data_IF_956115377439
#
_entry.id   IF_956115377439
#
_cell.length_a   1.000
_cell.length_b   1.000
_cell.length_c   1.000
_cell.angle_alpha   90.00
_cell.angle_beta   90.00
_cell.angle_gamma   90.00
#
_symmetry.space_group_name_H-M   'P 1'
#
loop_
_entity.id
_entity.type
_entity.pdbx_description
1 polymer ?
#
# COMPACT_ATOMS: atom_id res chain seq x y z
N UNK A 1 24.65 -11.52 -34.52
CA UNK A 1 22.88 -12.05 -34.15
C UNK A 1 22.68 -10.88 -33.83
N UNK A 2 21.64 -10.38 -34.74
CA UNK A 2 20.84 -9.14 -34.65
C UNK A 2 19.64 -9.53 -33.60
N UNK A 3 19.89 -8.95 -32.29
CA UNK A 3 18.78 -8.93 -31.32
C UNK A 3 18.00 -7.61 -32.01
N UNK A 4 16.57 -7.91 -32.09
CA UNK A 4 15.66 -6.80 -32.23
C UNK A 4 15.10 -5.44 -31.50
N UNK A 5 15.77 -4.70 -31.38
CA UNK A 5 15.60 -3.55 -30.35
C UNK A 5 14.08 -3.69 -29.83
N UNK A 6 13.14 -3.94 -30.34
CA UNK A 6 11.84 -4.02 -29.43
C UNK A 6 11.77 -5.34 -28.37
N UNK A 7 12.75 -6.07 -28.99
CA UNK A 7 12.75 -7.50 -28.16
C UNK A 7 13.22 -7.43 -26.18
N UNK A 8 14.17 -6.55 -26.49
CA UNK A 8 15.02 -5.89 -26.01
C UNK A 8 14.25 -4.62 -24.64
N UNK A 9 13.62 -3.58 -25.99
CA UNK A 9 12.97 -2.44 -24.41
C UNK A 9 11.59 -3.27 -23.76
N UNK A 10 11.46 -4.18 -24.54
CA UNK A 10 9.75 -5.21 -24.13
C UNK A 10 10.41 -6.03 -22.61
N UNK A 11 11.48 -6.91 -23.12
CA UNK A 11 11.99 -7.58 -21.93
C UNK A 11 12.94 -6.84 -20.47
N UNK A 12 12.81 -5.44 -20.88
CA UNK A 12 13.53 -4.55 -19.67
C UNK A 12 12.44 -3.37 -19.22
N UNK A 13 11.51 -3.06 -20.41
CA UNK A 13 10.67 -1.93 -19.72
C UNK A 13 9.03 -2.88 -19.36
N UNK A 14 8.63 -3.99 -19.95
CA UNK A 14 7.02 -4.73 -20.23
C UNK A 14 6.67 -3.97 -18.47
N UNK A 15 7.12 -4.08 -17.69
CA UNK A 15 6.08 -3.65 -16.21
C UNK A 15 5.44 -1.91 -16.36
N UNK A 16 6.66 -1.41 -16.88
CA UNK A 16 6.41 0.09 -16.78
C UNK A 16 5.38 0.33 -18.14
N UNK A 17 5.57 -0.29 -19.50
CA UNK A 17 4.63 -0.22 -20.41
C UNK A 17 3.22 -0.64 -19.80
N UNK A 18 3.36 -1.83 -19.18
CA UNK A 18 2.03 -2.42 -18.67
C UNK A 18 0.95 -1.03 -17.86
N UNK A 19 1.95 -0.31 -16.52
CA UNK A 19 1.38 0.52 -16.24
C UNK A 19 1.10 1.81 -16.78
N UNK A 20 1.51 2.47 -17.83
CA UNK A 20 1.21 3.39 -18.47
C UNK A 20 0.54 3.02 -19.56
N UNK A 21 0.30 1.58 -20.16
CA UNK A 21 -1.23 1.65 -20.62
C UNK A 21 -2.54 1.52 -19.60
N UNK A 22 -2.30 1.02 -18.20
CA UNK A 22 -3.78 0.99 -17.40
C UNK A 22 -4.18 2.26 -17.22
N UNK A 23 -3.11 2.98 -16.91
CA UNK A 23 -3.16 4.88 -16.80
C UNK A 23 -4.44 5.20 -17.95
N UNK A 24 -3.51 5.12 -19.46
CA UNK A 24 -4.16 5.47 -20.37
C UNK A 24 -5.36 4.55 -20.53
N UNK A 25 -5.89 3.49 -19.95
CA UNK A 25 -7.09 2.81 -19.98
C UNK A 25 -8.05 3.87 -19.31
N UNK A 26 -7.68 3.93 -17.61
CA UNK A 26 -8.28 4.34 -17.07
C UNK A 26 -8.69 5.87 -17.62
N UNK A 27 -7.98 6.62 -18.12
CA UNK A 27 -7.90 8.17 -18.78
C UNK A 27 -9.56 7.75 -19.47
N UNK A 28 -8.90 7.44 -20.94
CA UNK A 28 -10.06 6.76 -21.32
C UNK A 28 -11.18 6.80 -21.13
N UNK A 29 -11.34 5.95 -20.02
CA UNK A 29 -12.44 5.25 -19.90
C UNK A 29 -13.18 6.31 -18.96
N UNK A 30 -12.20 7.10 -18.45
CA UNK A 30 -13.08 8.34 -16.99
C UNK A 30 -13.82 9.27 -18.50
N UNK A 31 -13.27 9.60 -19.60
CA UNK A 31 -13.61 11.01 -20.61
C UNK A 31 -14.84 10.14 -21.61
N UNK A 32 -14.69 8.77 -21.39
CA UNK A 32 -15.76 7.93 -22.18
C UNK A 32 -17.27 7.99 -21.38
N UNK A 33 -16.71 8.19 -19.96
CA UNK A 33 -18.31 7.99 -19.19
C UNK A 33 -18.65 9.54 -18.66
N UNK A 34 -18.29 10.48 -19.79
CA UNK A 34 -18.42 12.03 -19.54
C UNK A 34 -17.82 12.60 -18.25
N UNK A 35 -16.94 12.22 -17.84
CA UNK A 35 -16.39 12.73 -16.50
C UNK A 35 -15.31 14.11 -17.31
N UNK A 36 -15.31 15.48 -16.71
CA UNK A 36 -14.34 16.51 -17.45
C UNK A 36 -12.74 15.93 -18.01
N UNK A 37 -12.00 15.89 -18.85
CA UNK A 37 -11.19 15.32 -19.32
C UNK A 37 -9.73 16.36 -18.72
N UNK A 38 -10.16 17.01 -18.30
CA UNK A 38 -9.19 18.12 -17.01
C UNK A 38 -8.99 17.77 -15.76
N UNK A 39 -10.15 17.24 -15.40
CA UNK A 39 -10.05 16.48 -14.13
C UNK A 39 -9.44 15.24 -14.14
N UNK A 40 -9.86 14.55 -14.73
CA UNK A 40 -9.58 12.79 -14.81
C UNK A 40 -7.83 13.14 -14.88
N UNK A 41 -7.61 14.10 -16.21
CA UNK A 41 -5.94 14.35 -16.42
C UNK A 41 -5.38 14.87 -14.84
N UNK A 42 -5.94 15.61 -14.60
CA UNK A 42 -5.21 16.42 -13.05
C UNK A 42 -4.94 15.56 -12.48
N UNK A 43 -5.73 14.60 -11.77
CA UNK A 43 -5.85 13.21 -10.80
C UNK A 43 -4.78 12.31 -11.32
N UNK A 44 -5.11 12.07 -12.33
CA UNK A 44 -3.91 10.44 -13.08
C UNK A 44 -2.82 11.55 -12.60
N UNK A 45 -2.27 12.60 -13.41
CA UNK A 45 -0.88 13.84 -13.19
C UNK A 45 -0.72 13.83 -11.36
N UNK A 46 -1.80 13.75 -10.54
CA UNK A 46 -1.73 14.24 -9.19
C UNK A 46 -1.61 12.53 -8.14
N UNK A 47 -2.13 11.44 -9.08
CA UNK A 47 -1.98 10.13 -8.31
C UNK A 47 -0.22 9.44 -8.85
N UNK A 48 0.34 10.21 -10.09
CA UNK A 48 1.49 10.21 -10.32
C UNK A 48 2.38 10.83 -9.64
N UNK A 49 2.55 12.21 -9.01
CA UNK A 49 3.26 12.49 -8.56
C UNK A 49 3.44 12.26 -6.99
N UNK A 50 2.05 11.82 -6.08
CA UNK A 50 2.24 11.06 -5.12
C UNK A 50 3.18 9.85 -5.05
N UNK A 51 2.35 9.45 -6.02
CA UNK A 51 3.05 7.52 -5.94
C UNK A 51 4.89 7.75 -6.42
N UNK A 52 5.14 8.64 -7.38
CA UNK A 52 6.39 8.97 -7.31
C UNK A 52 7.13 9.45 -5.95
N UNK A 53 7.00 10.36 -5.38
CA UNK A 53 6.97 10.90 -3.76
C UNK A 53 7.21 9.64 -3.01
N UNK A 54 6.19 8.59 -2.53
CA UNK A 54 6.42 7.38 -2.14
C UNK A 54 7.77 6.34 -2.59
N UNK A 55 7.45 6.54 -4.04
CA UNK A 55 8.72 5.58 -4.34
C UNK A 55 9.86 6.29 -3.82
N UNK A 56 10.57 7.72 -3.79
CA UNK A 56 11.66 8.35 -3.41
C UNK A 56 11.61 8.45 -1.91
N UNK A 57 10.58 7.73 -0.58
CA UNK A 57 10.84 7.74 0.59
C UNK A 57 10.84 6.34 0.80
N UNK A 58 10.33 5.46 -0.31
CA UNK A 58 10.75 4.04 -0.16
C UNK A 58 12.37 3.59 -0.18
N UNK A 59 12.76 4.44 -1.13
CA UNK A 59 14.05 4.55 -1.81
C UNK A 59 14.85 4.67 -0.68
N UNK A 60 15.21 6.19 0.24
CA UNK A 60 15.50 7.05 0.95
C UNK A 60 15.64 6.04 2.17
N UNK A 61 13.89 4.95 3.13
CA UNK A 61 14.25 4.24 3.84
C UNK A 61 14.92 3.04 3.50
N UNK A 62 15.11 2.52 2.15
CA UNK A 62 15.89 1.01 1.72
C UNK A 62 17.25 1.35 2.15
N UNK A 63 18.12 2.72 2.12
CA UNK A 63 19.06 3.08 2.50
C UNK A 63 20.02 2.05 3.44
N UNK A 64 18.85 2.30 4.72
CA UNK A 64 19.09 1.63 6.02
C UNK A 64 19.39 0.23 5.70
N UNK A 65 20.42 -0.55 5.71
CA UNK A 65 20.99 -1.76 6.14
C UNK A 65 19.92 -2.55 6.79
N UNK A 66 19.78 -3.68 6.42
CA UNK A 66 18.81 -4.84 6.57
C UNK A 66 17.40 -4.31 7.30
N UNK A 67 17.09 -3.00 7.69
CA UNK A 67 16.05 -2.98 8.41
C UNK A 67 15.17 -1.77 7.05
N UNK A 68 15.67 -1.05 6.27
CA UNK A 68 14.84 -0.32 5.25
C UNK A 68 14.26 -1.14 4.20
N UNK A 69 14.98 -1.88 3.98
CA UNK A 69 14.15 -3.44 2.72
C UNK A 69 12.90 -3.58 3.77
N UNK A 70 13.38 -4.24 4.89
CA UNK A 70 11.84 -4.64 5.95
C UNK A 70 10.84 -3.53 5.98
N UNK A 71 10.93 -2.54 6.16
CA UNK A 71 10.31 -1.84 6.31
C UNK A 71 8.97 -1.16 4.87
N UNK A 72 10.25 -1.63 4.07
CA UNK A 72 9.40 -0.95 2.58
C UNK A 72 8.55 -2.05 2.14
N UNK A 73 8.91 -3.17 2.67
CA UNK A 73 8.06 -4.70 2.49
C UNK A 73 6.94 -4.25 2.92
N UNK A 74 6.82 -3.93 4.47
CA UNK A 74 5.64 -3.86 5.13
C UNK A 74 4.81 -2.87 4.96
N UNK A 75 5.26 -1.64 4.26
CA UNK A 75 4.62 -0.17 3.87
C UNK A 75 4.06 -0.64 2.13
N UNK A 76 4.44 -1.61 1.89
CA UNK A 76 4.05 -1.68 0.39
C UNK A 76 2.96 -3.07 0.35
N UNK A 77 2.16 -3.43 1.44
CA UNK A 77 1.46 -4.49 1.74
C UNK A 77 -0.17 -3.32 1.89
N UNK A 78 -0.82 -3.37 0.48
CA UNK A 78 -1.79 -2.49 0.83
C UNK A 78 -2.99 -2.77 1.64
N UNK A 79 -3.45 -3.99 1.77
CA UNK A 79 -4.10 -4.74 2.66
C UNK A 79 -4.07 -4.65 4.26
N UNK A 80 -3.09 -4.65 4.69
CA UNK A 80 -2.78 -4.08 6.21
C UNK A 80 -3.16 -2.90 6.24
N UNK A 81 -2.69 -1.71 5.33
CA UNK A 81 -2.82 -0.48 5.77
C UNK A 81 -4.41 -0.30 5.45
N UNK A 82 -5.10 -0.58 4.87
CA UNK A 82 -6.69 -0.89 4.65
C UNK A 82 -7.88 -1.24 5.44
N UNK A 83 -7.02 -2.76 6.02
CA UNK A 83 -7.53 -3.17 7.30
C UNK A 83 -7.30 -2.47 8.23
N UNK A 84 -6.28 -1.59 8.72
CA UNK A 84 -5.81 -1.34 9.90
C UNK A 84 -6.30 0.25 10.43
N UNK A 85 -6.36 1.01 8.71
CA UNK A 85 -7.48 2.18 8.60
C UNK A 85 -8.82 1.71 8.84
N UNK A 86 -9.57 1.17 8.12
CA UNK A 86 -10.57 0.89 8.76
C UNK A 86 -10.94 0.12 9.99
N UNK A 87 -10.38 -0.40 10.16
CA UNK A 87 -10.62 -0.71 12.08
C UNK A 87 -10.12 0.52 12.90
N UNK A 88 -9.42 1.56 12.39
CA UNK A 88 -9.03 2.73 12.95
C UNK A 88 -10.73 4.11 12.67
N UNK A 89 -11.00 3.75 11.48
CA UNK A 89 -11.80 4.89 11.33
C UNK A 89 -13.63 4.36 12.54
N UNK A 90 -13.85 2.85 12.37
CA UNK A 90 -15.31 2.14 13.07
C UNK A 90 -14.35 2.39 14.21
N UNK A 91 -13.43 2.29 14.83
CA UNK A 91 -12.91 2.71 16.24
C UNK A 91 -13.50 4.07 16.82
N UNK A 92 -13.28 5.08 15.72
CA UNK A 92 -13.73 6.51 15.66
C UNK A 92 -15.25 6.51 16.20
N UNK A 93 -15.72 6.34 15.07
CA UNK A 93 -17.05 6.23 14.85
C UNK A 93 -17.97 5.25 16.35
N UNK A 94 -17.59 4.06 16.78
CA UNK A 94 -18.19 4.02 17.89
C UNK A 94 -17.63 4.34 19.19
N UNK A 95 -16.45 4.84 19.15
CA UNK A 95 -16.26 5.53 20.64
C UNK A 95 -17.16 7.19 20.72
N UNK A 96 -16.91 7.61 19.11
CA UNK A 96 -18.34 8.59 19.53
C UNK A 96 -19.34 8.80 19.36
N UNK A 97 -20.04 7.20 18.89
CA UNK A 97 -21.32 6.68 19.34
C UNK A 97 -21.48 6.38 21.27
N UNK A 98 -20.51 6.66 22.01
CA UNK A 98 -20.37 6.20 23.25
C UNK A 98 -20.00 4.66 23.79
N UNK A 99 -20.04 4.25 22.59
CA UNK A 99 -19.43 2.81 22.85
C UNK A 99 -17.74 1.97 22.80
N UNK A 100 -17.45 3.57 24.12
CA UNK A 100 -15.55 3.29 23.96
C UNK A 100 -15.10 2.06 24.55
N UNK A 101 -16.29 1.34 25.38
CA UNK A 101 -15.75 -0.02 25.98
C UNK A 101 -15.75 -0.87 25.13
N UNK A 102 -16.48 -0.98 24.23
CA UNK A 102 -16.48 -2.14 23.12
C UNK A 102 -14.83 -2.04 22.24
N UNK A 103 -14.78 -0.69 21.86
CA UNK A 103 -13.30 -0.10 21.51
C UNK A 103 -12.31 -0.51 22.40
N UNK A 104 -12.33 -0.10 23.39
CA UNK A 104 -11.41 -0.63 24.18
C UNK A 104 -11.17 -2.25 24.40
N UNK A 105 -12.20 -2.77 24.89
CA UNK A 105 -12.24 -4.01 25.03
C UNK A 105 -11.49 -4.88 23.38
N UNK A 106 -11.92 -4.63 22.40
CA UNK A 106 -11.20 -5.03 20.88
C UNK A 106 -10.00 -4.77 21.03
N UNK A 107 -9.39 -3.80 21.44
CA UNK A 107 -7.70 -3.52 21.52
C UNK A 107 -7.22 -4.17 22.09
N UNK A 108 -7.60 -4.28 23.74
CA UNK A 108 -6.97 -4.76 24.85
C UNK A 108 -6.66 -6.47 24.39
N UNK A 109 -8.14 -7.38 23.80
CA UNK A 109 -8.23 -8.61 22.94
C UNK A 109 -6.84 -8.56 22.35
N UNK A 110 -6.77 -7.98 20.82
CA UNK A 110 -5.66 -7.84 20.53
C UNK A 110 -4.54 -7.67 20.99
N UNK A 111 -4.29 -6.87 21.91
CA UNK A 111 -2.88 -6.66 22.35
C UNK A 111 -2.76 -8.18 23.12
N UNK A 112 -3.55 -8.41 24.04
CA UNK A 112 -3.26 -9.50 24.82
C UNK A 112 -2.96 -11.09 23.88
N UNK A 113 -3.88 -11.08 22.57
CA UNK A 113 -3.19 -12.12 21.75
C UNK A 113 -2.24 -12.10 21.08
N UNK A 114 -1.57 -10.91 20.70
CA UNK A 114 -0.55 -10.42 20.38
C UNK A 114 0.64 -11.56 21.08
N UNK A 115 0.61 -10.69 22.74
CA UNK A 115 1.74 -10.74 23.52
C UNK A 115 1.55 -12.22 23.95
N UNK A 116 0.21 -12.67 23.77
CA UNK A 116 0.47 -14.42 24.40
C UNK A 116 1.18 -15.02 23.12
N UNK A 117 0.95 -14.63 22.07
CA UNK A 117 1.41 -15.93 20.81
C UNK A 117 2.97 -15.37 20.45
N UNK A 118 3.69 -13.76 20.79
CA UNK A 118 4.92 -13.72 20.91
C UNK A 118 5.62 -14.77 22.20
N UNK A 119 4.98 -14.43 23.31
CA UNK A 119 5.61 -15.07 24.72
C UNK A 119 5.77 -16.63 24.38
N UNK A 120 4.76 -17.46 23.74
CA UNK A 120 4.41 -18.59 23.39
C UNK A 120 5.42 -18.93 22.41
N UNK A 121 5.64 -18.18 21.18
CA UNK A 121 7.14 -18.63 20.51
C UNK A 121 8.05 -18.70 20.89
N UNK A 122 8.15 -17.72 21.94
CA UNK A 122 9.75 -17.59 22.67
C UNK A 122 9.64 -18.87 23.51
N UNK A 123 8.91 -19.27 23.98
CA UNK A 123 8.51 -20.36 25.01
C UNK A 123 9.42 -21.50 24.32
N UNK A 124 8.64 -21.89 23.00
CA UNK A 124 8.41 -22.76 22.15
C UNK A 124 9.68 -22.94 21.78
N UNK A 125 10.69 -22.02 21.37
CA UNK A 125 12.12 -22.26 20.69
C UNK A 125 13.04 -22.40 22.16
N UNK A 126 12.75 -21.85 23.27
CA UNK A 126 13.96 -22.58 24.45
C UNK A 126 13.66 -23.85 24.66
N UNK A 127 12.63 -24.74 24.48
CA UNK A 127 12.33 -25.68 24.94
C UNK A 127 13.08 -26.29 23.49
#
# INVERSE_FOLDING_TARGET
>A
MYIPHIAVIWATYRKTLIGLGIVAIVVILGIAAGLDARLVTALAALVGIITSAFAGLAGLVALIPWIGPLIVKALSIPLIWLLNGAGYFASIVLAKQGHTGSVVKSRVLTVVLLTGIVIGYIIGKLI
#
